data_IF_604852217440
#
_entry.id   IF_604852217440
#
_cell.length_a   1.000
_cell.length_b   1.000
_cell.length_c   1.000
_cell.angle_alpha   90.00
_cell.angle_beta   90.00
_cell.angle_gamma   90.00
#
_symmetry.space_group_name_H-M   'P 1'
#
loop_
_entity.id
_entity.type
_entity.pdbx_description
1 polymer ?
#
# COMPACT_ATOMS: atom_id res chain seq x y z
N UNK A 1 -2.13 -14.83 -19.72
CA UNK A 1 -2.73 -14.08 -18.85
C UNK A 1 -1.75 -14.52 -17.50
N UNK A 2 -0.70 -14.36 -17.02
CA UNK A 2 0.14 -14.46 -16.45
C UNK A 2 1.04 -13.45 -16.36
N UNK A 3 0.89 -12.06 -16.51
CA UNK A 3 1.41 -10.82 -16.22
C UNK A 3 0.95 -10.12 -14.78
N UNK A 4 -0.65 -10.35 -14.44
CA UNK A 4 -0.86 -9.71 -13.73
C UNK A 4 -0.44 -10.44 -12.10
N UNK A 5 -0.18 -11.67 -11.82
CA UNK A 5 0.32 -12.14 -10.50
C UNK A 5 1.22 -12.03 -9.94
N UNK A 6 2.33 -11.42 -10.73
CA UNK A 6 4.09 -11.06 -10.61
C UNK A 6 3.63 -9.56 -9.91
N UNK A 7 2.93 -8.70 -9.84
CA UNK A 7 2.95 -7.44 -9.58
C UNK A 7 1.81 -7.17 -8.36
N UNK A 8 0.91 -8.22 -8.02
CA UNK A 8 0.90 -8.04 -6.43
C UNK A 8 1.16 -9.17 -5.43
N UNK A 9 2.34 -10.08 -6.37
CA UNK A 9 3.26 -10.89 -5.24
C UNK A 9 4.60 -9.91 -4.92
N UNK A 10 5.21 -9.22 -5.73
CA UNK A 10 5.77 -8.07 -5.52
C UNK A 10 5.41 -7.02 -4.67
N UNK A 11 3.85 -7.00 -4.06
CA UNK A 11 3.67 -6.00 -3.08
C UNK A 11 4.14 -6.29 -1.72
N UNK A 12 4.38 -7.72 -1.48
CA UNK A 12 4.88 -8.37 0.21
C UNK A 12 4.05 -7.64 1.29
N UNK A 13 2.77 -7.43 1.13
CA UNK A 13 1.69 -6.24 1.94
C UNK A 13 2.32 -7.99 3.12
N UNK A 14 2.28 -7.49 4.57
CA UNK A 14 2.41 -8.27 5.96
C UNK A 14 1.74 -7.26 6.73
N UNK A 15 1.19 -8.21 7.52
CA UNK A 15 0.10 -7.30 8.55
C UNK A 15 1.05 -7.90 10.09
N UNK A 16 1.05 -6.50 10.87
CA UNK A 16 1.62 -6.66 11.72
C UNK A 16 1.12 -7.69 13.11
N UNK A 17 1.93 -8.87 14.01
CA UNK A 17 1.00 -9.41 14.55
C UNK A 17 0.99 -8.73 16.17
N UNK A 18 1.60 -7.83 16.48
CA UNK A 18 1.72 -7.01 17.71
C UNK A 18 0.88 -5.68 17.75
N UNK A 19 0.81 -5.12 16.73
CA UNK A 19 -0.35 -4.42 16.10
C UNK A 19 -1.32 -4.63 15.23
N UNK A 20 -2.66 -5.33 15.71
CA UNK A 20 -3.62 -5.68 14.39
C UNK A 20 -4.17 -5.08 13.42
N UNK A 21 -3.61 -3.98 13.70
CA UNK A 21 -4.12 -2.26 12.28
C UNK A 21 -3.29 -1.99 11.47
N UNK A 22 -1.86 -2.28 12.07
CA UNK A 22 -1.19 -1.98 11.62
C UNK A 22 -0.44 -2.80 10.34
N UNK A 23 -0.15 -2.45 8.79
CA UNK A 23 0.26 -2.98 7.86
C UNK A 23 1.37 -2.47 7.19
N UNK A 24 2.43 -2.99 6.52
CA UNK A 24 3.17 -2.63 5.72
C UNK A 24 3.64 -3.80 4.40
N UNK A 25 4.38 -2.58 2.94
CA UNK A 25 4.22 -3.34 1.97
C UNK A 25 5.01 -2.74 1.19
N UNK A 26 5.02 -2.90 0.19
CA UNK A 26 5.55 -1.84 -1.34
C UNK A 26 4.11 -1.17 -1.87
N UNK A 27 3.54 -0.05 -2.04
CA UNK A 27 3.03 0.88 -2.79
C UNK A 27 3.32 0.41 -4.10
N UNK A 28 4.88 0.44 -4.41
CA UNK A 28 4.68 0.62 -5.93
C UNK A 28 6.47 0.26 -6.14
N UNK A 29 7.00 -0.69 -6.84
CA UNK A 29 8.33 -1.73 -7.26
C UNK A 29 8.82 -0.79 -8.35
N UNK A 30 10.03 -0.74 -8.26
CA UNK A 30 10.96 0.27 -8.89
C UNK A 30 11.04 -0.86 -10.34
N UNK A 31 11.80 -0.28 -11.77
CA UNK A 31 12.37 -0.98 -12.62
C UNK A 31 11.30 -1.92 -13.32
N UNK A 32 9.86 -2.30 -12.95
CA UNK A 32 9.10 -2.91 -13.64
C UNK A 32 8.39 -1.92 -14.18
N UNK A 33 7.43 -3.10 -15.71
CA UNK A 33 6.58 -1.86 -16.74
C UNK A 33 5.36 -2.30 -15.89
N UNK A 34 4.74 -1.23 -15.63
CA UNK A 34 3.00 -1.34 -15.26
C UNK A 34 2.22 -1.83 -16.71
N UNK A 35 1.21 -2.09 -16.38
CA UNK A 35 -0.15 -2.40 -17.69
C UNK A 35 -0.09 -1.73 -18.93
N UNK A 36 0.54 -0.35 -18.42
CA UNK A 36 0.21 0.59 -19.80
C UNK A 36 2.17 1.16 -20.25
N UNK A 37 2.89 0.45 -19.70
CA UNK A 37 4.00 0.66 -20.05
C UNK A 37 5.12 1.62 -19.44
N UNK A 38 4.78 2.10 -18.26
CA UNK A 38 4.79 3.33 -17.55
C UNK A 38 6.04 2.24 -16.43
N UNK A 39 7.93 2.36 -16.56
CA UNK A 39 8.48 2.38 -15.59
C UNK A 39 8.60 3.30 -14.31
N UNK A 40 8.14 3.11 -13.15
CA UNK A 40 8.70 3.91 -12.03
C UNK A 40 10.52 4.01 -11.39
N UNK A 41 10.75 4.77 -11.54
CA UNK A 41 12.53 4.58 -11.12
C UNK A 41 12.67 5.35 -9.86
N UNK A 42 14.13 4.66 -9.24
CA UNK A 42 14.74 4.98 -7.75
C UNK A 42 14.51 6.63 -7.54
N UNK A 43 13.80 7.48 -6.72
CA UNK A 43 14.14 8.73 -6.73
C UNK A 43 12.38 9.40 -7.00
N UNK A 44 11.80 8.82 -7.81
CA UNK A 44 10.69 9.44 -8.08
C UNK A 44 9.57 9.84 -6.84
N UNK A 45 9.77 9.34 -5.74
CA UNK A 45 8.99 9.65 -4.77
C UNK A 45 9.58 10.35 -3.49
N UNK A 46 11.46 10.48 -3.71
CA UNK A 46 11.55 11.66 -2.65
C UNK A 46 11.30 12.72 -2.67
N UNK A 47 10.78 13.66 -3.46
CA UNK A 47 10.05 14.89 -2.93
C UNK A 47 8.86 15.16 -2.96
N UNK A 48 7.95 14.21 -2.66
CA UNK A 48 6.70 13.93 -2.05
C UNK A 48 7.47 13.51 -0.47
N UNK A 49 7.94 12.12 -0.43
CA UNK A 49 8.54 12.33 1.36
C UNK A 49 9.27 13.44 2.02
N UNK A 50 10.20 14.11 1.28
CA UNK A 50 11.04 15.24 1.90
C UNK A 50 9.89 16.47 1.89
N UNK A 51 8.53 16.45 1.55
CA UNK A 51 7.46 17.59 1.86
C UNK A 51 6.88 16.76 2.66
N UNK A 52 6.95 15.87 3.42
CA UNK A 52 6.00 15.35 4.33
C UNK A 52 4.36 15.00 3.63
N UNK A 53 4.69 14.78 2.03
CA UNK A 53 3.11 14.09 1.94
C UNK A 53 2.63 12.67 2.00
N UNK A 54 1.63 12.67 2.00
CA UNK A 54 1.33 10.82 1.88
C UNK A 54 -0.36 11.40 1.51
N UNK A 55 -0.54 10.39 0.42
CA UNK A 55 -1.88 10.09 -0.14
C UNK A 55 -3.01 10.41 0.89
N UNK A 56 -4.25 9.96 0.70
CA UNK A 56 -4.98 9.72 1.89
C UNK A 56 -5.54 8.27 1.58
N UNK A 57 -5.95 7.47 2.75
CA UNK A 57 -5.98 6.61 2.50
C UNK A 57 -7.80 5.70 2.41
N UNK A 58 -7.80 6.02 0.93
CA UNK A 58 -8.87 5.09 0.94
C UNK A 58 -9.16 3.60 -0.03
N UNK A 59 -9.73 2.66 0.13
CA UNK A 59 -9.80 1.56 -0.14
C UNK A 59 -10.26 1.75 -1.37
N UNK A 60 -9.44 1.07 -2.13
CA UNK A 60 -9.88 0.92 -4.17
C UNK A 60 -9.98 2.47 -4.67
N UNK A 61 -9.26 3.59 -4.47
CA UNK A 61 -9.28 4.86 -4.65
C UNK A 61 -10.90 5.17 -4.47
N UNK A 62 -11.79 4.73 -3.42
CA UNK A 62 -12.99 5.53 -3.70
C UNK A 62 -13.52 7.04 -3.13
N UNK A 63 -12.83 7.65 -3.42
CA UNK A 63 -12.93 8.87 -2.73
C UNK A 63 -14.15 9.62 -2.81
N UNK A 64 -15.34 9.20 -2.85
CA UNK A 64 -16.68 9.48 -2.39
C UNK A 64 -16.68 8.32 -0.91
N UNK A 65 -15.95 7.70 -0.24
CA UNK A 65 -16.28 6.93 1.09
C UNK A 65 -15.02 7.51 1.95
N UNK A 66 -15.81 7.11 3.30
CA UNK A 66 -14.66 7.49 4.64
C UNK A 66 -13.14 7.03 4.10
N UNK A 67 -12.37 7.74 3.97
CA UNK A 67 -10.66 7.28 4.50
C UNK A 67 -10.43 6.55 5.76
N UNK A 68 -10.03 5.11 5.17
CA UNK A 68 -9.92 4.01 6.20
C UNK A 68 -8.62 3.29 6.82
N UNK A 69 -7.53 4.73 6.27
CA UNK A 69 -5.82 4.41 6.78
C UNK A 69 -5.12 5.51 6.70
N UNK A 70 -4.55 6.01 7.72
CA UNK A 70 -3.29 6.36 7.83
C UNK A 70 -2.32 6.29 7.29
N UNK A 71 -1.13 7.01 7.05
CA UNK A 71 0.09 6.50 6.56
C UNK A 71 1.25 6.91 7.48
N UNK A 72 2.00 6.27 8.12
CA UNK A 72 2.55 6.44 9.70
C UNK A 72 3.99 6.53 9.16
N UNK A 73 4.48 5.63 7.81
CA UNK A 73 5.67 6.10 7.28
C UNK A 73 5.97 5.65 5.80
N UNK A 74 6.99 6.17 4.99
CA UNK A 74 6.76 6.07 3.60
C UNK A 74 8.50 6.07 3.10
N UNK A 75 8.91 4.91 2.50
CA UNK A 75 10.00 5.16 2.60
C UNK A 75 10.23 4.33 1.15
N UNK A 76 11.90 5.25 0.50
CA UNK A 76 12.29 4.58 -0.93
C UNK A 76 13.09 3.57 -0.28
N UNK A 77 13.41 2.45 -1.32
CA UNK A 77 14.60 1.69 -0.79
C UNK A 77 15.14 1.17 -2.28
N UNK A 78 16.04 0.10 -2.08
CA UNK A 78 16.76 -0.55 -3.86
C UNK A 78 15.41 -1.01 -4.54
N UNK A 79 14.50 -1.81 -3.59
CA UNK A 79 13.44 -2.43 -4.65
C UNK A 79 12.52 -1.33 -5.14
N UNK A 80 11.39 -0.47 -4.11
CA UNK A 80 10.59 0.64 -4.10
C UNK A 80 10.45 1.14 -3.03
N UNK A 81 8.68 1.79 -3.36
CA UNK A 81 8.65 2.64 -2.36
C UNK A 81 7.51 1.57 -1.15
N UNK A 82 8.23 1.34 -0.08
CA UNK A 82 7.82 0.75 1.07
C UNK A 82 6.71 1.72 1.98
N UNK A 83 5.74 1.88 2.22
CA UNK A 83 4.95 2.03 3.33
C UNK A 83 4.65 1.35 4.40
N UNK A 84 4.08 1.99 5.59
CA UNK A 84 3.47 1.52 6.92
C UNK A 84 2.34 2.48 6.90
N UNK A 85 1.17 1.39 6.84
CA UNK A 85 -0.24 2.01 7.40
C UNK A 85 -0.61 1.34 8.31
N UNK A 86 -1.75 2.61 8.99
CA UNK A 86 -2.66 2.19 10.12
C UNK A 86 -4.40 2.33 9.56
N UNK A 87 -4.60 1.29 9.94
CA UNK A 87 -6.22 0.95 9.67
C UNK A 87 -6.89 1.90 10.69
N UNK A 88 -7.98 2.42 10.09
CA UNK A 88 -8.61 3.65 11.17
C UNK A 88 -9.76 2.32 12.38
N UNK A 89 -9.61 1.98 13.65
CA UNK A 89 -9.98 1.17 14.21
C UNK A 89 -11.67 1.77 14.79
N UNK A 90 -12.30 1.05 14.70
CA UNK A 90 -14.13 1.28 14.88
C UNK A 90 -14.72 1.57 13.75
N UNK A 91 -14.26 2.09 12.77
CA UNK A 91 -14.84 2.05 11.32
C UNK A 91 -15.36 0.49 10.95
N UNK A 92 -16.07 0.41 10.53
CA UNK A 92 -16.68 -0.96 10.02
C UNK A 92 -16.13 -1.23 8.63
N UNK A 93 -16.21 -0.54 7.11
CA UNK A 93 -15.09 -0.51 6.30
C UNK A 93 -13.68 -1.47 7.01
N UNK A 94 -12.78 -0.26 7.81
CA UNK A 94 -11.76 -0.78 8.27
C UNK A 94 -11.28 -1.69 8.70
N UNK A 95 -12.36 -2.42 9.68
CA UNK A 95 -12.46 -3.56 10.09
C UNK A 95 -12.57 -4.96 8.74
N UNK A 96 -13.14 -4.75 8.28
CA UNK A 96 -14.04 -5.62 7.16
C UNK A 96 -12.33 -5.70 6.14
N UNK A 97 -11.75 -4.50 5.95
CA UNK A 97 -10.86 -4.47 5.20
C UNK A 97 -9.33 -5.35 5.82
N UNK A 98 -9.51 -4.77 7.28
CA UNK A 98 -8.14 -5.71 8.08
C UNK A 98 -8.73 -7.43 8.00
N UNK A 99 -10.14 -7.51 8.20
CA UNK A 99 -10.33 -9.05 8.53
C UNK A 99 -9.92 -9.98 6.96
N UNK A 100 -9.98 -8.79 5.85
CA UNK A 100 -9.79 -9.27 4.26
C UNK A 100 -8.39 -9.86 4.02
N UNK A 101 -7.54 -8.97 4.52
CA UNK A 101 -6.27 -8.84 4.46
C UNK A 101 -5.69 -10.21 5.21
N UNK A 102 -6.74 -10.13 6.39
CA UNK A 102 -5.90 -11.90 7.26
C UNK A 102 -6.04 -12.89 6.76
N UNK A 103 -7.16 -12.74 5.76
CA UNK A 103 -7.77 -13.74 5.08
C UNK A 103 -7.19 -13.90 4.08
N UNK A 104 -6.24 -13.22 3.33
CA UNK A 104 -5.95 -13.72 1.81
C UNK A 104 -6.56 -12.94 1.06
N UNK A 105 -7.81 -12.67 1.14
CA UNK A 105 -8.91 -12.13 0.06
C UNK A 105 -8.37 -10.81 -0.77
N UNK A 106 -7.47 -10.25 0.50
CA UNK A 106 -6.78 -8.87 -0.01
C UNK A 106 -5.80 -9.60 -0.15
N UNK A 107 -4.63 -8.96 -0.73
CA UNK A 107 -3.20 -9.55 -0.97
C UNK A 107 -2.71 -8.38 -1.32
N UNK A 108 -2.81 -6.96 -2.41
CA UNK A 108 -2.03 -6.04 -2.45
C UNK A 108 -2.22 -5.39 -4.12
#
# INVERSE_FOLDING_TARGET
MEHLKLALDLCNIKMNQDEPYTFEGYASVFNGDDDVGDTILKGTFLNTITNNKSPIGFFNHKHESVPICKWLELKEDDYGLWVKGKLTQGITLAEEIRLAMQAGTIDG
#
